data_IF_831458203234
#
_entry.id   IF_831458203234
#
_cell.length_a   1.000
_cell.length_b   1.000
_cell.length_c   1.000
_cell.angle_alpha   90.00
_cell.angle_beta   90.00
_cell.angle_gamma   90.00
#
_symmetry.space_group_name_H-M   'P 1'
#
loop_
_entity.id
_entity.type
_entity.pdbx_description
1 polymer ?
#
# COMPACT_ATOMS: atom_id res chain seq x y z
N UNK A 1 6.00 -21.20 10.01
CA UNK A 1 7.01 -20.79 8.92
C UNK A 1 6.90 -19.46 8.43
N UNK A 2 7.70 -19.21 7.91
CA UNK A 2 7.52 -17.51 7.16
C UNK A 2 7.19 -17.18 5.91
N UNK A 3 5.75 -16.85 5.96
CA UNK A 3 5.33 -16.48 4.57
C UNK A 3 5.70 -15.32 3.76
N UNK A 4 6.66 -14.82 4.20
CA UNK A 4 7.35 -13.82 3.20
C UNK A 4 8.52 -14.75 2.77
N UNK A 5 9.22 -15.85 2.93
CA UNK A 5 9.79 -16.74 2.59
C UNK A 5 9.25 -17.59 1.43
N UNK A 6 8.20 -18.10 2.12
CA UNK A 6 7.34 -19.29 0.82
C UNK A 6 7.36 -18.33 0.06
N UNK A 7 6.61 -17.06 -0.11
CA UNK A 7 5.82 -16.75 -1.25
C UNK A 7 7.59 -15.80 -2.08
N UNK A 8 8.56 -16.01 -1.77
CA UNK A 8 9.49 -15.23 -2.37
C UNK A 8 10.18 -16.51 -2.92
N UNK A 9 10.40 -18.08 -2.66
CA UNK A 9 9.98 -19.20 -3.49
C UNK A 9 8.97 -19.64 -4.28
N UNK A 10 8.05 -19.47 -3.58
CA UNK A 10 6.82 -19.44 -5.19
C UNK A 10 6.86 -18.47 -6.47
N UNK A 11 7.78 -17.49 -6.16
CA UNK A 11 7.95 -16.35 -7.28
C UNK A 11 9.18 -16.64 -8.14
N UNK A 12 10.26 -18.03 -7.26
CA UNK A 12 11.10 -18.22 -8.25
C UNK A 12 12.60 -17.34 -7.49
N UNK A 13 12.26 -17.41 -6.58
CA UNK A 13 13.66 -17.00 -5.22
C UNK A 13 13.93 -15.45 -5.38
N UNK A 14 15.19 -15.27 -4.59
CA UNK A 14 15.06 -13.60 -3.93
C UNK A 14 15.94 -13.05 -5.12
N UNK A 15 15.91 -13.04 -6.36
CA UNK A 15 16.22 -12.23 -7.40
C UNK A 15 16.06 -10.81 -7.12
N UNK A 16 16.63 -10.14 -7.85
CA UNK A 16 16.26 -8.44 -7.47
C UNK A 16 15.26 -8.15 -8.58
N UNK A 17 14.50 -8.83 -9.31
CA UNK A 17 13.29 -8.32 -10.35
C UNK A 17 12.47 -9.44 -9.09
N UNK A 18 12.52 -10.12 -8.68
CA UNK A 18 11.47 -10.66 -7.50
C UNK A 18 10.91 -9.82 -6.34
N UNK A 19 12.19 -9.28 -5.77
CA UNK A 19 12.01 -8.24 -5.11
C UNK A 19 11.36 -7.00 -5.13
N UNK A 20 11.85 -6.37 -6.41
CA UNK A 20 11.03 -5.53 -7.37
C UNK A 20 9.62 -5.92 -7.36
N UNK A 21 9.28 -7.01 -7.94
CA UNK A 21 7.96 -7.53 -7.73
C UNK A 21 6.96 -7.45 -6.58
N UNK A 22 7.84 -8.22 -5.43
CA UNK A 22 7.22 -7.58 -4.41
C UNK A 22 6.98 -6.51 -3.80
N UNK A 23 8.03 -5.76 -3.75
CA UNK A 23 7.60 -4.24 -3.11
C UNK A 23 6.77 -3.42 -4.28
N UNK A 24 6.37 -3.96 -5.31
CA UNK A 24 5.14 -3.57 -6.16
C UNK A 24 4.06 -3.57 -5.94
N UNK A 25 3.85 -5.29 -4.88
CA UNK A 25 2.42 -5.52 -4.53
C UNK A 25 2.43 -4.83 -3.43
N UNK A 26 3.59 -5.01 -2.91
CA UNK A 26 3.58 -4.31 -0.87
C UNK A 26 3.08 -3.04 -1.23
N UNK A 27 3.26 -2.06 -2.10
CA UNK A 27 3.13 -0.50 -2.55
C UNK A 27 1.57 -0.33 -2.98
N UNK A 28 0.83 -1.53 -3.69
CA UNK A 28 -0.31 -1.66 -4.03
C UNK A 28 -0.96 -1.99 -3.11
N UNK A 29 -0.74 -2.97 -1.92
CA UNK A 29 -1.50 -3.07 -1.56
C UNK A 29 -1.49 -2.06 0.16
N UNK A 30 -0.24 -1.71 0.51
CA UNK A 30 -0.82 0.25 1.29
C UNK A 30 -2.14 0.88 0.79
N UNK A 31 -2.15 1.17 -1.26
CA UNK A 31 -2.55 2.18 -1.43
C UNK A 31 -4.18 1.72 -1.04
N UNK A 32 -4.18 0.16 -1.57
CA UNK A 32 -5.87 -0.61 -1.98
C UNK A 32 -6.41 -0.50 -0.41
N UNK A 33 -5.65 -1.62 0.49
CA UNK A 33 -6.13 -2.03 1.83
C UNK A 33 -5.32 -1.43 3.24
N UNK A 34 -4.49 -0.67 2.85
CA UNK A 34 -3.30 -0.03 4.41
C UNK A 34 -4.12 1.13 4.83
N UNK A 35 -4.71 1.89 4.19
CA UNK A 35 -5.26 3.53 4.24
C UNK A 35 -4.66 4.50 3.66
N UNK A 36 -3.87 3.61 2.04
CA UNK A 36 -3.00 4.91 1.53
C UNK A 36 -1.49 5.31 1.82
N UNK A 37 -0.95 5.75 0.86
CA UNK A 37 0.60 6.23 1.23
C UNK A 37 0.34 7.54 1.25
N UNK A 38 0.43 7.78 2.80
CA UNK A 38 0.67 8.77 3.61
C UNK A 38 1.79 10.24 2.57
N UNK A 39 1.10 11.20 2.46
CA UNK A 39 2.37 11.97 1.80
C UNK A 39 3.36 12.75 3.10
N UNK A 40 4.53 13.13 2.38
CA UNK A 40 5.96 13.84 2.96
C UNK A 40 5.16 15.30 3.30
N UNK A 41 5.45 15.71 4.54
CA UNK A 41 5.47 17.19 5.09
C UNK A 41 6.27 18.17 3.71
N UNK A 42 5.91 19.13 3.68
CA UNK A 42 6.69 20.10 3.07
C UNK A 42 8.16 19.88 3.79
N UNK A 43 8.35 20.38 4.96
CA UNK A 43 9.43 20.50 5.45
C UNK A 43 9.86 19.33 5.59
N UNK A 44 9.59 17.78 5.57
CA UNK A 44 10.70 16.89 5.00
C UNK A 44 11.01 17.16 3.83
N UNK A 45 10.25 17.07 2.89
CA UNK A 45 10.60 17.41 1.12
C UNK A 45 11.31 18.40 0.71
N UNK A 46 11.77 19.79 2.04
CA UNK A 46 12.77 20.56 1.80
C UNK A 46 13.92 20.30 2.36
N UNK A 47 13.72 19.49 3.72
CA UNK A 47 15.13 18.93 3.99
C UNK A 47 15.82 17.81 3.39
N UNK A 48 15.14 17.19 3.36
CA UNK A 48 15.74 15.95 2.42
C UNK A 48 15.85 16.15 0.93
N UNK A 49 15.78 16.82 -0.04
CA UNK A 49 15.20 17.18 -1.66
C UNK A 49 14.67 16.13 -2.16
N UNK A 50 13.46 15.46 -1.42
CA UNK A 50 12.82 14.61 -1.72
C UNK A 50 11.00 15.04 -2.19
N UNK A 51 10.41 14.37 -3.26
CA UNK A 51 9.07 14.58 -3.65
C UNK A 51 8.06 13.99 -3.43
N UNK A 52 8.36 12.76 -3.26
CA UNK A 52 7.31 11.93 -2.47
C UNK A 52 7.61 10.28 -1.88
N UNK A 53 7.05 9.77 -1.24
CA UNK A 53 7.54 8.43 -0.99
C UNK A 53 7.43 7.11 -1.89
N UNK A 54 8.72 6.46 -2.18
CA UNK A 54 8.69 5.89 -3.21
C UNK A 54 7.68 4.76 -3.16
N UNK A 55 6.54 4.42 -2.80
CA UNK A 55 5.65 3.50 -2.97
C UNK A 55 4.39 4.26 -3.49
N UNK A 56 4.40 5.83 -3.66
CA UNK A 56 3.64 6.89 -4.44
C UNK A 56 4.05 6.53 -6.01
N UNK A 57 5.33 6.87 -6.22
CA UNK A 57 5.83 6.43 -7.41
C UNK A 57 5.33 5.25 -8.27
N UNK A 58 5.58 3.56 -7.30
CA UNK A 58 5.35 2.57 -7.67
C UNK A 58 4.10 2.70 -8.33
N UNK A 59 2.88 3.29 -7.19
CA UNK A 59 1.73 3.10 -7.45
C UNK A 59 0.97 3.36 -8.75
N UNK A 60 1.93 5.13 -8.86
CA UNK A 60 1.40 5.61 -10.43
C UNK A 60 1.93 4.89 -11.21
N UNK A 61 2.87 4.73 -11.30
CA UNK A 61 3.37 3.91 -12.58
C UNK A 61 2.63 2.65 -12.74
N UNK A 62 2.08 1.85 -11.92
CA UNK A 62 1.32 1.13 -11.79
C UNK A 62 -0.23 1.41 -12.63
N UNK A 63 -0.68 1.94 -12.10
CA UNK A 63 -2.18 2.98 -12.87
C UNK A 63 -1.29 3.37 -13.96
N UNK A 64 -0.91 3.87 -14.30
CA UNK A 64 -0.41 4.26 -15.47
C UNK A 64 -0.08 3.44 -16.64
N UNK A 65 0.13 1.92 -16.50
CA UNK A 65 0.87 0.84 -17.52
C UNK A 65 2.03 1.40 -17.23
N UNK A 66 2.66 1.91 -16.56
CA UNK A 66 4.55 2.09 -17.19
C UNK A 66 4.88 0.38 -16.35
N UNK A 67 4.42 0.15 -15.16
CA UNK A 67 4.92 -0.92 -14.40
C UNK A 67 3.50 -2.25 -14.13
N UNK A 68 4.35 -3.67 -14.22
CA UNK A 68 3.23 -4.16 -13.48
C UNK A 68 3.59 -5.13 -12.81
N UNK A 69 2.53 -6.09 -11.81
CA UNK A 69 3.13 -7.12 -10.41
C UNK A 69 2.84 -8.33 -11.84
N UNK A 70 3.78 -8.92 -12.00
CA UNK A 70 4.06 -10.21 -12.28
C UNK A 70 3.37 -11.28 -11.44
N UNK A 71 3.03 -11.34 -10.26
CA UNK A 71 2.59 -12.13 -9.57
C UNK A 71 0.67 -12.19 -9.60
N UNK A 72 -0.09 -12.87 -10.48
CA UNK A 72 -0.98 -12.47 -11.45
C UNK A 72 -2.11 -12.54 -9.90
N UNK A 73 -1.52 -12.87 -8.58
CA UNK A 73 -2.52 -13.43 -7.18
C UNK A 73 -1.98 -12.82 -6.55
N UNK A 74 -0.85 -11.86 -6.50
CA UNK A 74 -0.79 -11.34 -5.37
C UNK A 74 -1.69 -10.88 -4.43
N UNK A 75 -2.59 -10.37 -4.81
CA UNK A 75 -3.87 -9.59 -4.18
C UNK A 75 -4.68 -10.72 -3.26
N UNK A 76 -4.94 -11.30 -3.54
CA UNK A 76 -5.74 -12.69 -3.36
C UNK A 76 -4.61 -13.15 -2.09
N UNK A 77 -3.20 -13.37 -2.20
CA UNK A 77 -2.66 -13.61 -1.42
C UNK A 77 -2.17 -12.68 -0.11
N UNK A 78 -1.72 -11.62 -0.53
CA UNK A 78 -2.22 -10.81 0.18
C UNK A 78 -2.89 -10.49 1.57
N UNK A 79 -4.34 -10.33 0.74
CA UNK A 79 -5.35 -10.26 1.59
C UNK A 79 -6.14 -11.90 2.47
N UNK A 80 -5.54 -12.96 1.70
CA UNK A 80 -5.96 -13.77 2.49
C UNK A 80 -5.10 -14.07 3.87
N UNK A 81 -3.62 -13.60 3.47
CA UNK A 81 -2.61 -13.10 4.55
C UNK A 81 -2.78 -11.90 5.91
N UNK A 82 -2.93 -11.06 4.88
CA UNK A 82 -2.65 -9.73 6.02
C UNK A 82 -4.42 -8.96 6.16
N UNK A 83 -5.50 -9.24 5.58
CA UNK A 83 -6.61 -8.97 5.29
C UNK A 83 -6.77 -7.40 4.99
N UNK A 84 -7.68 -6.93 4.30
CA UNK A 84 -7.66 -5.60 3.72
C UNK A 84 -8.72 -4.37 4.58
N UNK A 85 -8.30 -3.56 5.99
CA UNK A 85 -9.02 -3.36 6.57
C UNK A 85 -9.79 -1.91 6.64
N UNK A 86 -9.14 -1.46 5.55
CA UNK A 86 -9.63 -0.09 4.23
C UNK A 86 -9.49 -0.27 3.21
N UNK A 87 -10.56 -1.08 2.63
CA UNK A 87 -10.94 -1.61 0.94
C UNK A 87 -11.46 0.11 0.40
N UNK A 88 -10.56 0.03 -0.52
CA UNK A 88 -10.30 1.65 -1.39
C UNK A 88 -11.85 2.14 -1.65
N UNK A 89 -12.82 1.07 -1.84
CA UNK A 89 -14.05 1.32 -1.97
C UNK A 89 -15.01 1.62 -0.39
N UNK A 90 -14.23 1.88 0.20
CA UNK A 90 -15.11 2.19 1.44
C UNK A 90 -15.05 3.54 1.45
N UNK A 91 -15.96 4.34 1.11
CA UNK A 91 -15.95 5.79 1.74
C UNK A 91 -16.30 5.96 2.76
N UNK A 92 -15.52 6.37 3.25
CA UNK A 92 -15.54 6.47 4.72
C UNK A 92 -17.14 7.85 5.53
N UNK A 93 -18.24 7.10 5.91
CA UNK A 93 -19.11 7.65 5.91
C UNK A 93 -18.48 8.85 7.09
N UNK A 94 -18.37 9.81 6.64
CA UNK A 94 -17.99 11.66 7.78
C UNK A 94 -19.51 10.98 8.37
N UNK A 95 -19.53 10.16 9.57
CA UNK A 95 -20.63 10.02 10.35
C UNK A 95 -20.17 11.16 11.54
N UNK A 96 -20.52 12.98 11.16
CA UNK A 96 -20.55 14.12 11.84
C UNK A 96 -21.49 13.08 12.90
N UNK A 97 -20.84 14.42 13.97
CA UNK A 97 -22.07 14.59 15.36
C UNK A 97 -21.62 15.31 15.84
N UNK A 98 -21.56 17.05 15.03
CA UNK A 98 -21.60 18.14 16.24
C UNK A 98 -22.09 17.42 17.84
N UNK A 99 -21.81 18.17 18.77
CA UNK A 99 -22.16 18.67 20.25
C UNK A 99 -23.78 18.05 20.69
N UNK A 100 -23.19 17.74 22.10
CA UNK A 100 -23.68 17.90 23.18
C UNK A 100 -23.54 18.25 24.42
N UNK A 101 -22.87 18.65 24.86
CA UNK A 101 -22.50 19.39 26.49
C UNK A 101 -23.90 18.93 26.98
N UNK A 102 -24.04 18.86 28.09
CA UNK A 102 -25.04 18.47 29.00
C UNK A 102 -24.45 18.38 30.06
N UNK A 103 -25.01 19.68 30.66
CA UNK A 103 -24.73 19.54 32.64
C UNK A 103 -25.94 18.67 33.27
N UNK A 104 -25.23 17.97 34.05
CA UNK A 104 -26.72 18.17 35.72
C UNK A 104 -25.27 17.63 36.52
#
# INVERSE_FOLDING_TARGET
MNWYNETMTSNGGKSQDNIADMERQMCMFQELCLGGIVKYTHEFKALWGVEEPRCRTIVNAINNGEQQILDSSWKQKMETHFGCPHPANETVASGGSDGKAQTL
#
